data_IF_372886175387
#
_entry.id   IF_372886175387
#
_cell.length_a   1.000
_cell.length_b   1.000
_cell.length_c   1.000
_cell.angle_alpha   90.00
_cell.angle_beta   90.00
_cell.angle_gamma   90.00
#
_symmetry.space_group_name_H-M   'P 1'
#
loop_
_entity.id
_entity.type
_entity.pdbx_description
1 polymer ?
#
# COMPACT_ATOMS: atom_id res chain seq x y z
N UNK A 1 144.31 121.87 -4.62
CA UNK A 1 143.53 121.95 -3.40
C UNK A 1 142.09 122.22 -4.08
N UNK A 2 141.89 122.97 -5.22
CA UNK A 2 140.70 122.64 -6.13
C UNK A 2 140.22 122.09 -7.19
N UNK A 3 141.71 120.84 -7.40
CA UNK A 3 141.21 119.84 -8.37
C UNK A 3 141.16 118.55 -7.35
N UNK A 4 141.78 118.88 -6.20
CA UNK A 4 141.13 117.06 -5.34
C UNK A 4 139.79 117.09 -4.92
N UNK A 5 139.73 118.39 -4.47
CA UNK A 5 137.63 118.52 -3.95
C UNK A 5 136.72 118.69 -5.31
N UNK A 6 137.46 118.67 -6.10
CA UNK A 6 136.55 118.16 -7.76
C UNK A 6 136.34 117.26 -7.87
N UNK A 7 137.94 116.01 -7.61
CA UNK A 7 137.43 115.02 -7.88
C UNK A 7 136.45 114.32 -7.19
N UNK A 8 136.59 114.28 -5.55
CA UNK A 8 135.50 114.08 -4.41
C UNK A 8 134.26 114.11 -4.96
N UNK A 9 133.84 115.44 -5.14
CA UNK A 9 132.67 115.93 -5.43
C UNK A 9 132.05 115.13 -6.77
N UNK A 10 132.93 114.70 -8.02
CA UNK A 10 132.25 113.95 -9.27
C UNK A 10 132.63 112.36 -8.48
N UNK A 11 133.27 111.78 -8.00
CA UNK A 11 132.91 110.35 -6.67
C UNK A 11 131.71 110.06 -6.21
N UNK A 12 131.60 111.43 -5.81
CA UNK A 12 130.17 110.99 -4.92
C UNK A 12 128.78 111.61 -5.61
N UNK A 13 129.32 112.62 -7.13
CA UNK A 13 128.20 112.06 -7.96
C UNK A 13 127.93 111.35 -8.56
N UNK A 14 128.82 110.38 -8.63
CA UNK A 14 128.58 108.88 -8.97
C UNK A 14 128.12 107.72 -8.33
N UNK A 15 128.98 107.76 -6.98
CA UNK A 15 128.65 107.11 -5.96
C UNK A 15 126.75 107.01 -6.13
N UNK A 16 126.23 108.50 -6.08
CA UNK A 16 124.61 108.84 -5.83
C UNK A 16 123.65 108.89 -6.79
N UNK A 17 124.40 108.81 -8.49
CA UNK A 17 123.86 107.92 -9.25
C UNK A 17 123.72 106.72 -9.37
N UNK A 18 124.75 106.17 -8.81
CA UNK A 18 124.80 104.20 -8.66
C UNK A 18 123.86 104.08 -7.35
N UNK A 19 123.39 104.67 -6.70
CA UNK A 19 122.72 104.65 -5.37
C UNK A 19 121.45 104.95 -5.97
N UNK A 20 120.85 105.89 -6.72
CA UNK A 20 119.80 105.99 -6.99
C UNK A 20 119.67 105.23 -8.34
N UNK A 21 119.90 104.52 -9.14
CA UNK A 21 120.18 103.76 -9.98
C UNK A 21 119.63 102.20 -9.56
N UNK A 22 120.52 101.95 -8.10
CA UNK A 22 120.06 100.54 -7.47
C UNK A 22 118.53 101.05 -7.12
N UNK A 23 118.28 102.04 -6.12
CA UNK A 23 117.00 102.24 -5.68
C UNK A 23 115.95 102.13 -6.25
N UNK A 24 116.18 103.35 -7.37
CA UNK A 24 115.20 103.04 -8.45
C UNK A 24 114.99 101.05 -9.41
N UNK A 25 116.22 100.25 -9.50
CA UNK A 25 115.74 99.20 -9.41
C UNK A 25 115.17 97.93 -8.49
N UNK A 26 115.35 99.01 -7.29
CA UNK A 26 114.99 98.25 -6.13
C UNK A 26 113.30 98.84 -6.06
N UNK A 27 112.88 99.55 -6.24
CA UNK A 27 111.16 99.89 -6.34
C UNK A 27 111.20 99.44 -7.59
N UNK A 28 111.17 99.32 -9.00
CA UNK A 28 111.16 98.04 -9.43
C UNK A 28 110.36 96.73 -9.23
N UNK A 29 111.33 95.82 -8.79
CA UNK A 29 111.62 94.60 -8.10
C UNK A 29 110.31 94.77 -7.10
N UNK A 30 110.30 95.37 -6.56
CA UNK A 30 109.33 95.66 -5.42
C UNK A 30 107.75 96.04 -5.71
N UNK A 31 107.70 96.54 -7.51
CA UNK A 31 106.33 96.44 -7.88
C UNK A 31 106.13 95.14 -8.80
N UNK A 32 107.19 94.78 -9.20
CA UNK A 32 106.69 93.44 -9.71
C UNK A 32 106.60 92.30 -8.79
N UNK A 33 107.02 92.53 -7.54
CA UNK A 33 106.89 91.45 -6.78
C UNK A 33 105.56 91.35 -6.00
N UNK A 34 105.19 92.85 -5.91
CA UNK A 34 103.62 93.39 -5.47
C UNK A 34 102.72 92.74 -6.30
N UNK A 35 102.99 92.72 -7.54
CA UNK A 35 101.90 92.42 -8.46
C UNK A 35 102.12 90.75 -8.68
N UNK A 36 102.84 90.02 -8.82
CA UNK A 36 102.89 89.01 -8.78
C UNK A 36 102.21 88.22 -7.58
N UNK A 37 102.76 88.83 -6.25
CA UNK A 37 101.67 88.33 -4.96
C UNK A 37 100.08 88.45 -4.71
N UNK A 38 100.28 90.14 -5.79
CA UNK A 38 98.32 90.05 -6.16
C UNK A 38 97.54 89.35 -6.97
N UNK A 39 98.31 88.80 -7.70
CA UNK A 39 97.73 87.97 -8.99
C UNK A 39 98.10 86.23 -8.04
N UNK A 40 98.84 85.80 -7.15
CA UNK A 40 98.78 85.11 -7.08
C UNK A 40 97.43 84.56 -5.88
N UNK A 41 97.38 85.99 -4.98
CA UNK A 41 96.53 86.35 -4.22
C UNK A 41 95.28 85.77 -5.00
N UNK A 42 94.97 86.25 -6.01
CA UNK A 42 93.29 86.01 -7.07
C UNK A 42 93.43 84.79 -7.85
N UNK A 43 94.67 84.24 -7.55
CA UNK A 43 94.22 82.97 -8.27
C UNK A 43 93.97 81.57 -6.76
N UNK A 44 94.69 81.99 -5.75
CA UNK A 44 94.33 81.37 -4.67
C UNK A 44 92.62 81.28 -4.02
N UNK A 45 91.87 83.25 -4.40
CA UNK A 45 90.99 83.17 -3.92
C UNK A 45 89.98 82.03 -4.90
N UNK A 46 90.20 82.43 -5.95
CA UNK A 46 89.42 81.13 -7.44
C UNK A 46 89.60 80.04 -6.83
N UNK A 47 91.18 79.51 -6.65
CA UNK A 47 90.96 77.79 -6.14
C UNK A 47 90.10 77.89 -4.95
N UNK A 48 90.00 78.65 -4.06
CA UNK A 48 89.15 78.34 -2.91
C UNK A 48 87.80 78.42 -3.26
N UNK A 49 87.50 79.01 -4.30
CA UNK A 49 85.69 79.08 -4.47
C UNK A 49 85.79 78.29 -5.26
N UNK A 50 86.59 77.67 -6.32
CA UNK A 50 86.47 76.37 -6.83
C UNK A 50 86.47 74.87 -5.88
N UNK A 51 87.27 74.92 -5.21
CA UNK A 51 87.23 73.87 -3.79
C UNK A 51 86.08 73.91 -3.25
N UNK A 52 85.35 74.65 -2.78
CA UNK A 52 84.01 75.01 -1.56
C UNK A 52 82.92 74.49 -2.83
N UNK A 53 82.95 74.71 -4.21
CA UNK A 53 82.10 73.94 -4.92
C UNK A 53 82.24 72.75 -5.01
N UNK A 54 83.68 71.97 -5.45
CA UNK A 54 83.47 70.85 -5.47
C UNK A 54 82.52 70.29 -4.39
N UNK A 55 83.03 70.81 -3.08
CA UNK A 55 82.81 70.19 -2.00
C UNK A 55 81.30 70.42 -1.67
N UNK A 56 80.57 71.13 -2.40
CA UNK A 56 79.07 71.36 -1.76
C UNK A 56 78.40 69.81 -3.10
N UNK A 57 79.02 69.81 -4.68
CA UNK A 57 78.66 68.89 -5.35
C UNK A 57 78.98 67.29 -4.95
N UNK A 58 80.39 67.45 -4.68
CA UNK A 58 80.40 65.88 -3.49
C UNK A 58 79.34 65.68 -2.49
N UNK A 59 78.60 66.66 -1.49
CA UNK A 59 78.05 66.42 -0.37
C UNK A 59 76.61 66.04 -1.25
N UNK A 60 75.98 66.92 -2.54
CA UNK A 60 75.10 66.60 -2.85
C UNK A 60 75.10 65.08 -3.68
N UNK A 61 75.89 64.74 -4.52
CA UNK A 61 75.94 63.64 -5.09
C UNK A 61 76.29 62.31 -3.97
N UNK A 62 76.74 62.58 -2.76
CA UNK A 62 76.94 61.44 -1.42
C UNK A 62 75.55 61.22 -1.12
N UNK A 63 74.24 62.27 -0.92
CA UNK A 63 73.00 62.47 -0.63
C UNK A 63 72.23 61.59 -1.33
N UNK A 64 72.38 61.97 -2.83
CA UNK A 64 71.53 61.11 -3.94
C UNK A 64 72.24 59.93 -3.50
N UNK A 65 73.38 59.44 -3.50
CA UNK A 65 73.90 58.61 -3.19
C UNK A 65 73.25 57.15 -2.59
N UNK A 66 72.92 57.57 -1.54
CA UNK A 66 72.52 57.33 -0.36
C UNK A 66 71.13 57.34 -0.46
N UNK A 67 69.80 58.17 -1.16
CA UNK A 67 68.64 57.78 -1.59
C UNK A 67 68.67 56.89 -2.46
N UNK A 68 69.51 56.81 -3.52
CA UNK A 68 69.17 55.44 -4.52
C UNK A 68 69.67 54.36 -3.87
N UNK A 69 70.41 54.05 -2.81
CA UNK A 69 70.91 52.74 -1.97
C UNK A 69 69.48 52.46 -1.15
N UNK A 70 68.76 53.62 -0.83
CA UNK A 70 67.33 53.26 0.03
C UNK A 70 66.00 52.74 -0.83
N UNK A 71 66.52 53.55 -1.77
CA UNK A 71 65.18 52.99 -2.81
C UNK A 71 65.45 51.80 -3.40
N UNK A 72 66.78 51.20 -3.47
CA UNK A 72 67.11 49.60 -3.88
C UNK A 72 66.82 48.95 -3.23
N UNK A 73 66.97 49.55 -2.11
CA UNK A 73 66.87 48.23 -0.88
C UNK A 73 65.35 48.04 -0.55
N UNK A 74 64.43 49.10 -0.39
CA UNK A 74 62.73 48.86 -0.80
C UNK A 74 62.39 48.05 -1.46
N UNK A 75 63.18 48.52 -3.26
CA UNK A 75 62.36 47.87 -4.17
C UNK A 75 63.13 46.20 -4.08
N UNK A 76 63.80 45.91 -3.55
CA UNK A 76 64.45 44.84 -3.51
C UNK A 76 63.65 43.86 -2.57
N UNK A 77 62.80 44.25 -1.35
CA UNK A 77 62.14 44.05 -0.17
C UNK A 77 60.74 44.24 -0.93
N UNK A 78 60.11 44.73 -1.79
CA UNK A 78 58.74 44.72 -2.38
C UNK A 78 59.26 43.20 -3.59
N UNK A 79 60.20 43.25 -4.32
CA UNK A 79 60.18 41.83 -5.23
C UNK A 79 60.53 40.64 -4.56
N UNK A 80 60.57 40.81 -3.31
CA UNK A 80 60.67 39.35 -2.62
C UNK A 80 58.94 39.00 -2.05
N UNK A 81 58.55 40.20 -1.58
CA UNK A 81 57.36 40.13 -1.05
C UNK A 81 56.38 39.51 -2.05
N UNK A 82 56.43 40.13 -3.54
CA UNK A 82 55.94 39.59 -4.92
C UNK A 82 55.81 38.16 -5.28
N UNK A 83 57.31 38.24 -4.72
CA UNK A 83 57.37 36.46 -5.56
C UNK A 83 57.15 35.24 -4.24
N UNK A 84 57.24 36.01 -2.74
CA UNK A 84 56.59 35.29 -2.45
C UNK A 84 54.67 34.73 -2.42
N UNK A 85 54.21 36.00 -2.74
CA UNK A 85 52.72 35.49 -2.97
C UNK A 85 52.32 35.49 -4.35
N UNK A 86 53.19 35.40 -5.47
CA UNK A 86 53.16 34.07 -6.37
C UNK A 86 53.05 33.18 -6.19
N UNK A 87 54.36 32.58 -5.36
CA UNK A 87 54.09 31.10 -4.93
C UNK A 87 53.65 30.39 -4.36
N UNK A 88 52.85 31.50 -3.15
CA UNK A 88 51.43 31.44 -2.51
C UNK A 88 49.99 30.99 -3.25
N UNK A 89 50.10 31.65 -4.32
CA UNK A 89 48.73 31.71 -5.57
C UNK A 89 49.00 30.87 -6.42
N UNK A 90 50.33 30.10 -6.93
CA UNK A 90 50.22 29.19 -7.43
C UNK A 90 50.13 28.01 -6.69
N UNK A 91 50.49 27.71 -5.38
CA UNK A 91 50.26 26.48 -5.09
C UNK A 91 48.78 26.33 -4.24
N UNK A 92 47.84 27.58 -4.44
CA UNK A 92 46.28 27.66 -4.16
C UNK A 92 45.80 27.02 -5.44
N UNK A 93 46.39 27.92 -6.85
CA UNK A 93 45.80 27.08 -8.00
C UNK A 93 46.09 25.44 -8.27
N UNK A 94 46.75 24.93 -7.39
CA UNK A 94 47.38 23.76 -7.18
C UNK A 94 46.13 22.97 -6.75
N UNK A 95 45.98 23.25 -5.42
CA UNK A 95 44.99 22.77 -4.43
C UNK A 95 43.54 22.81 -5.37
N UNK A 96 43.25 24.08 -6.23
CA UNK A 96 42.34 24.43 -6.30
C UNK A 96 41.85 22.96 -7.45
N UNK A 97 42.81 23.08 -8.46
CA UNK A 97 42.48 21.98 -9.42
C UNK A 97 42.45 20.72 -9.39
N UNK A 98 42.99 19.93 -8.09
CA UNK A 98 42.99 19.09 -7.19
C UNK A 98 41.51 18.67 -6.82
N UNK A 99 41.09 19.87 -5.95
CA UNK A 99 39.74 19.75 -5.33
C UNK A 99 39.03 19.51 -6.63
N UNK A 100 39.19 20.00 -8.00
CA UNK A 100 37.87 20.34 -8.81
C UNK A 100 37.98 18.88 -9.55
N UNK A 101 39.16 17.90 -9.71
CA UNK A 101 39.25 16.65 -10.02
C UNK A 101 38.46 15.47 -9.08
N UNK A 102 39.14 15.86 -7.65
CA UNK A 102 37.84 15.33 -6.70
C UNK A 102 36.67 15.26 -6.56
N UNK A 103 36.23 16.73 -7.06
CA UNK A 103 34.63 17.18 -7.47
C UNK A 103 34.12 16.11 -8.51
N UNK A 104 34.93 16.44 -9.26
CA UNK A 104 34.52 15.39 -10.72
C UNK A 104 33.96 13.69 -10.86
N UNK A 105 34.80 13.03 -9.86
CA UNK A 105 35.08 11.94 -9.89
C UNK A 105 33.74 11.73 -8.65
N UNK A 106 33.52 12.23 -7.64
CA UNK A 106 32.25 12.22 -6.64
C UNK A 106 31.16 12.65 -7.59
N UNK A 107 31.06 13.58 -8.13
CA UNK A 107 29.98 13.60 -9.63
C UNK A 107 29.88 11.82 -10.11
N UNK A 108 30.46 11.97 -10.77
CA UNK A 108 30.65 10.82 -12.00
C UNK A 108 30.00 9.07 -10.73
N UNK A 109 30.78 9.14 -9.53
CA UNK A 109 29.94 7.91 -9.07
C UNK A 109 28.60 8.13 -8.21
N UNK A 110 28.66 9.44 -7.79
CA UNK A 110 26.68 10.02 -7.52
C UNK A 110 25.95 9.29 -8.52
N UNK A 111 26.50 10.02 -10.16
CA UNK A 111 25.84 9.60 -11.34
C UNK A 111 25.13 8.22 -11.78
N UNK A 112 26.46 7.26 -11.58
CA UNK A 112 26.44 5.71 -11.29
C UNK A 112 25.07 5.27 -10.68
N UNK A 113 25.39 5.46 -8.96
CA UNK A 113 24.46 5.23 -8.24
C UNK A 113 22.84 5.68 -8.59
N UNK A 114 23.08 6.89 -8.59
CA UNK A 114 21.48 7.55 -9.42
C UNK A 114 21.06 6.60 -10.05
N UNK A 115 21.63 6.44 -11.32
CA UNK A 115 21.06 5.22 -12.54
C UNK A 115 20.91 3.74 -11.76
N UNK A 116 22.09 3.24 -10.76
CA UNK A 116 21.69 2.28 -10.13
C UNK A 116 20.19 2.31 -9.82
N UNK A 117 19.99 2.99 -8.67
CA UNK A 117 18.61 2.73 -7.76
C UNK A 117 17.30 3.27 -8.78
N UNK A 118 17.58 3.90 -10.12
CA UNK A 118 16.22 4.20 -11.21
C UNK A 118 16.01 2.67 -11.82
N UNK A 119 16.80 1.87 -11.88
CA UNK A 119 16.99 0.76 -12.24
C UNK A 119 16.34 -0.01 -11.35
N UNK A 120 16.49 0.20 -10.13
CA UNK A 120 16.08 -1.37 -9.06
C UNK A 120 14.66 -0.41 -9.04
N UNK A 121 14.02 0.32 -8.47
CA UNK A 121 13.10 1.66 -8.63
C UNK A 121 11.93 1.05 -9.93
N UNK A 122 12.75 0.67 -11.02
CA UNK A 122 12.24 0.54 -12.50
C UNK A 122 11.42 -1.06 -11.95
N UNK A 123 12.41 -2.41 -11.66
CA UNK A 123 11.82 -3.51 -11.37
C UNK A 123 10.86 -3.18 -10.01
N UNK A 124 10.91 -2.55 -9.36
CA UNK A 124 10.10 -2.44 -7.90
C UNK A 124 8.82 -2.13 -8.48
N UNK A 125 8.76 -1.44 -9.14
CA UNK A 125 7.44 -0.90 -9.94
C UNK A 125 6.63 -1.92 -11.06
N UNK A 126 7.51 -2.66 -11.70
CA UNK A 126 6.59 -3.51 -12.06
C UNK A 126 6.57 -4.89 -11.65
N UNK A 127 7.54 -5.42 -10.13
CA UNK A 127 6.73 -6.32 -9.07
C UNK A 127 5.40 -6.01 -8.79
N UNK A 128 5.01 -4.67 -8.02
CA UNK A 128 4.19 -3.96 -7.43
C UNK A 128 3.05 -4.46 -8.69
N UNK A 129 2.81 -3.87 -10.08
CA UNK A 129 2.23 -3.59 -11.24
C UNK A 129 1.75 -5.26 -11.16
N UNK A 130 2.58 -6.31 -11.19
CA UNK A 130 2.44 -7.72 -11.71
C UNK A 130 1.47 -8.10 -9.85
N UNK A 131 1.79 -7.98 -8.80
CA UNK A 131 1.20 -8.33 -7.66
C UNK A 131 -0.18 -7.31 -7.63
N UNK A 132 -0.37 -6.62 -7.96
CA UNK A 132 -1.52 -5.60 -7.91
C UNK A 132 -2.42 -6.63 -9.26
N UNK A 133 -2.28 -6.81 -10.03
CA UNK A 133 -2.80 -7.33 -11.11
C UNK A 133 -3.25 -8.93 -10.75
N UNK A 134 -2.60 -9.55 -10.20
CA UNK A 134 -3.03 -10.95 -9.38
C UNK A 134 -4.26 -10.96 -8.58
N UNK A 135 -3.81 -9.44 -7.05
CA UNK A 135 -4.68 -9.59 -6.78
C UNK A 135 -6.49 -9.10 -7.05
N UNK A 136 -6.28 -8.57 -8.48
CA UNK A 136 -6.93 -8.02 -9.30
C UNK A 136 -8.03 -8.39 -10.56
N UNK A 137 -6.71 -10.51 -10.40
CA UNK A 137 -7.65 -11.44 -11.10
C UNK A 137 -8.97 -11.55 -11.12
N UNK A 138 -9.44 -11.14 -9.72
CA UNK A 138 -10.74 -11.64 -9.51
C UNK A 138 -11.15 -13.38 -8.85
N UNK A 139 -9.67 -13.81 -9.14
CA UNK A 139 -9.25 -15.43 -8.68
C UNK A 139 -9.70 -15.76 -7.18
N UNK A 140 -9.48 -14.60 -6.39
CA UNK A 140 -9.90 -15.03 -4.90
C UNK A 140 -11.58 -14.17 -5.10
N UNK A 141 -11.87 -13.36 -6.04
CA UNK A 141 -13.37 -13.19 -5.61
C UNK A 141 -14.14 -14.50 -6.17
N UNK A 142 -13.43 -15.03 -6.81
CA UNK A 142 -14.39 -16.15 -7.92
C UNK A 142 -13.99 -17.19 -7.04
N UNK A 143 -13.12 -17.76 -6.33
CA UNK A 143 -13.03 -18.82 -5.46
C UNK A 143 -14.09 -17.96 -4.31
N UNK A 144 -13.74 -17.12 -3.16
CA UNK A 144 -14.36 -17.13 -2.43
C UNK A 144 -16.37 -16.84 -2.86
N UNK A 145 -16.88 -16.64 -3.62
CA UNK A 145 -18.32 -17.01 -4.24
C UNK A 145 -18.62 -18.46 -4.74
N UNK A 146 -17.54 -18.93 -5.50
CA UNK A 146 -17.74 -20.79 -5.24
C UNK A 146 -17.84 -21.44 -4.46
N UNK A 147 -17.25 -20.96 -3.61
CA UNK A 147 -16.46 -21.53 -1.86
C UNK A 147 -18.17 -21.30 -1.06
N UNK A 148 -18.71 -20.31 -0.97
CA UNK A 148 -19.73 -19.34 -0.71
C UNK A 148 -21.24 -20.52 -1.33
N UNK A 149 -21.47 -20.86 -2.79
CA UNK A 149 -22.30 -21.53 -3.35
C UNK A 149 -22.20 -23.36 -2.92
N UNK A 150 -20.93 -23.32 -2.79
CA UNK A 150 -20.65 -25.03 -2.18
C UNK A 150 -21.42 -25.02 -0.55
N UNK A 151 -21.34 -24.11 0.15
CA UNK A 151 -21.43 -23.79 1.40
C UNK A 151 -22.85 -23.94 1.61
N UNK A 152 -24.03 -23.16 0.64
CA UNK A 152 -25.26 -22.94 0.29
C UNK A 152 -25.92 -24.88 -0.33
N UNK A 153 -25.22 -25.31 -1.06
CA UNK A 153 -25.46 -26.47 -1.75
C UNK A 153 -25.25 -27.78 -0.33
N UNK A 154 -24.30 -27.60 0.42
CA UNK A 154 -23.76 -28.40 1.15
C UNK A 154 -24.89 -28.51 2.52
N UNK A 155 -25.02 -27.68 3.20
CA UNK A 155 -25.35 -27.20 4.61
C UNK A 155 -26.96 -26.89 4.25
N UNK A 156 -27.80 -26.97 3.17
CA UNK A 156 -29.12 -26.94 2.73
C UNK A 156 -29.75 -28.31 3.30
N UNK A 157 -28.74 -29.47 3.41
CA UNK A 157 -29.29 -30.64 3.85
C UNK A 157 -29.00 -30.49 5.48
N UNK A 158 -28.54 -29.30 6.16
CA UNK A 158 -28.01 -30.22 7.85
C UNK A 158 -28.91 -28.74 8.54
N UNK A 159 -28.92 -29.15 10.11
CA UNK A 159 -29.67 -28.09 10.78
C UNK A 159 -30.68 -27.46 10.34
N UNK A 160 -32.21 -27.56 10.96
CA UNK A 160 -33.15 -27.58 10.42
C UNK A 160 -34.19 -27.02 12.01
N UNK A 161 -34.69 -26.09 11.90
CA UNK A 161 -35.36 -25.20 10.91
C UNK A 161 -34.27 -23.95 10.46
N UNK A 162 -34.46 -23.80 9.59
CA UNK A 162 -34.23 -22.60 8.72
C UNK A 162 -34.92 -21.80 7.64
N UNK A 163 -34.57 -20.92 6.84
CA UNK A 163 -35.34 -20.01 6.00
C UNK A 163 -35.87 -20.76 4.54
N UNK A 164 -34.22 -21.16 4.26
CA UNK A 164 -33.99 -21.89 3.42
C UNK A 164 -34.62 -23.66 2.79
N UNK A 165 -35.12 -24.39 4.19
CA UNK A 165 -36.15 -25.39 3.70
C UNK A 165 -37.05 -25.53 3.11
N UNK A 166 -37.66 -24.28 2.79
CA UNK A 166 -38.62 -24.24 1.62
C UNK A 166 -38.36 -24.49 0.11
N UNK A 167 -36.62 -24.51 0.28
CA UNK A 167 -36.19 -24.95 -1.21
C UNK A 167 -35.84 -26.22 -1.45
N UNK A 168 -36.03 -27.55 -0.24
CA UNK A 168 -36.56 -28.15 -0.26
C UNK A 168 -37.25 -28.92 -0.81
N UNK A 169 -38.73 -28.53 -1.03
CA UNK A 169 -39.79 -28.71 -1.66
C UNK A 169 -39.69 -28.42 -2.80
N UNK A 170 -39.48 -29.50 -4.14
CA UNK A 170 -39.28 -29.21 -5.04
C UNK A 170 -40.69 -29.64 -6.21
N UNK A 171 -41.72 -28.91 -6.18
CA UNK A 171 -42.57 -29.50 -6.65
C UNK A 171 -42.42 -29.30 -8.66
N UNK A 172 -41.04 -28.63 -8.86
CA UNK A 172 -41.24 -28.37 -10.68
C UNK A 172 -40.25 -28.94 -11.20
N UNK A 173 -39.15 -29.69 -10.00
CA UNK A 173 -38.35 -30.91 -10.91
C UNK A 173 -39.14 -31.74 -11.73
N UNK A 174 -38.18 -32.26 -12.73
CA UNK A 174 -38.56 -32.73 -13.89
C UNK A 174 -38.95 -34.55 -13.44
N UNK A 175 -38.33 -34.76 -12.55
CA UNK A 175 -38.78 -36.00 -12.47
C UNK A 175 -39.76 -36.32 -11.49
N UNK A 176 -38.95 -35.22 -10.61
CA UNK A 176 -40.84 -35.33 -9.20
C UNK A 176 -41.60 -35.19 -10.44
N UNK A 177 -41.66 -34.43 -11.15
CA UNK A 177 -43.22 -33.87 -11.79
C UNK A 177 -43.73 -35.52 -12.79
N UNK A 178 -42.27 -36.03 -13.51
CA UNK A 178 -42.76 -37.28 -14.73
C UNK A 178 -43.14 -38.20 -13.65
N UNK A 179 -43.02 -38.66 -12.49
CA UNK A 179 -43.36 -39.55 -11.85
C UNK A 179 -44.73 -39.07 -11.11
N UNK A 180 -44.98 -37.98 -10.70
CA UNK A 180 -46.03 -37.78 -10.18
C UNK A 180 -47.26 -37.81 -11.13
N UNK A 181 -46.99 -37.14 -12.43
CA UNK A 181 -47.95 -37.83 -13.92
C UNK A 181 -47.94 -39.35 -14.00
N UNK A 182 -46.59 -40.03 -13.83
CA UNK A 182 -47.00 -41.31 -13.62
C UNK A 182 -47.89 -42.39 -13.06
N UNK A 183 -47.84 -41.65 -11.66
CA UNK A 183 -48.69 -42.25 -11.02
C UNK A 183 -49.88 -41.83 -10.72
N UNK A 184 -50.32 -40.33 -11.31
CA UNK A 184 -51.69 -40.32 -11.23
C UNK A 184 -52.85 -39.93 -11.97
N UNK A 185 -51.71 -39.79 -13.16
CA UNK A 185 -51.90 -39.27 -14.80
C UNK A 185 -52.44 -38.07 -14.96
N UNK A 186 -52.58 -37.09 -13.75
CA UNK A 186 -52.51 -35.46 -13.66
C UNK A 186 -53.16 -35.36 -12.88
N UNK A 187 -53.82 -33.87 -12.04
CA UNK A 187 -55.14 -33.45 -11.19
C UNK A 187 -55.89 -33.33 -12.65
N UNK A 188 -57.13 -33.34 -12.82
CA UNK A 188 -57.98 -32.70 -13.32
C UNK A 188 -58.22 -31.45 -13.61
N UNK A 189 -58.19 -30.80 -12.60
CA UNK A 189 -58.21 -29.36 -11.88
C UNK A 189 -59.34 -28.99 -11.60
N UNK A 190 -60.83 -29.91 -11.14
CA UNK A 190 -61.76 -29.35 -10.40
C UNK A 190 -61.22 -30.15 -8.97
N UNK A 191 -62.11 -29.69 -7.80
CA UNK A 191 -62.32 -29.74 -6.43
C UNK A 191 -63.03 -31.35 -5.99
N UNK A 192 -63.04 -32.83 -6.40
CA UNK A 192 -63.79 -33.76 -6.20
C UNK A 192 -62.58 -34.61 -5.38
N UNK A 193 -63.46 -34.61 -4.45
CA UNK A 193 -62.69 -35.19 -3.02
C UNK A 193 -62.41 -36.66 -3.44
N UNK A 194 -63.09 -37.87 -4.06
CA UNK A 194 -63.12 -38.71 -4.65
C UNK A 194 -61.46 -39.10 -5.36
N UNK A 195 -61.64 -38.17 -6.08
CA UNK A 195 -59.93 -37.92 -7.22
C UNK A 195 -59.18 -37.71 -6.34
N UNK A 196 -58.92 -36.42 -5.27
CA UNK A 196 -58.06 -35.83 -4.30
C UNK A 196 -57.60 -37.01 -3.20
N UNK A 197 -58.31 -38.04 -2.67
CA UNK A 197 -58.49 -38.79 -1.81
C UNK A 197 -57.54 -40.51 -2.65
N UNK A 198 -58.08 -40.52 -3.88
CA UNK A 198 -57.78 -41.78 -4.68
C UNK A 198 -55.96 -41.21 -5.23
N UNK A 199 -55.74 -39.92 -5.71
CA UNK A 199 -54.37 -40.28 -5.95
C UNK A 199 -53.37 -39.13 -4.94
N UNK A 200 -53.73 -38.85 -3.78
CA UNK A 200 -52.98 -39.07 -2.51
C UNK A 200 -52.64 -40.31 -2.37
N UNK A 201 -53.48 -41.07 -1.82
CA UNK A 201 -53.58 -42.53 -1.38
C UNK A 201 -52.28 -43.43 -2.60
N UNK A 202 -52.29 -43.01 -3.91
CA UNK A 202 -51.58 -43.22 -4.92
C UNK A 202 -50.08 -42.71 -4.80
N UNK A 203 -49.77 -41.52 -4.38
CA UNK A 203 -48.57 -40.79 -4.58
C UNK A 203 -48.37 -41.47 -2.71
N UNK A 204 -48.83 -41.24 -1.92
CA UNK A 204 -48.56 -42.06 -0.60
C UNK A 204 -48.01 -43.45 -0.68
N UNK A 205 -48.65 -44.34 -1.54
CA UNK A 205 -48.66 -45.85 -1.63
C UNK A 205 -47.35 -46.04 -2.28
N UNK A 206 -47.21 -44.92 -3.38
CA UNK A 206 -45.78 -45.49 -4.06
C UNK A 206 -44.82 -44.86 -3.53
N UNK A 207 -44.26 -43.72 -2.32
CA UNK A 207 -43.42 -43.23 -2.01
C UNK A 207 -43.01 -44.45 -0.74
N UNK A 208 -44.12 -44.44 0.27
CA UNK A 208 -44.07 -46.05 1.18
C UNK A 208 -43.43 -47.61 0.69
N UNK A 209 -44.11 -47.77 -0.85
CA UNK A 209 -43.41 -48.81 -1.18
C UNK A 209 -42.56 -48.89 -2.08
N UNK A 210 -41.91 -47.60 -2.39
CA UNK A 210 -40.62 -47.57 -3.34
C UNK A 210 -39.69 -46.53 -2.99
N UNK A 211 -39.80 -46.03 -1.58
CA UNK A 211 -38.26 -45.54 -0.79
C UNK A 211 -38.26 -46.61 0.33
N UNK A 212 -37.17 -47.15 0.60
CA UNK A 212 -36.56 -48.14 1.50
C UNK A 212 -35.81 -46.95 2.65
N UNK A 213 -36.86 -47.26 3.97
CA UNK A 213 -36.15 -46.42 5.00
C UNK A 213 -34.83 -46.98 5.54
N UNK A 214 -34.38 -45.50 5.61
CA UNK A 214 -32.54 -45.82 5.81
C UNK A 214 -32.32 -44.27 7.19
N UNK A 215 -31.77 -44.67 7.75
CA UNK A 215 -31.41 -43.59 8.76
C UNK A 215 -29.90 -43.02 8.52
N UNK A 216 -29.93 -41.54 8.61
CA UNK A 216 -28.71 -40.81 8.38
C UNK A 216 -27.43 -41.40 8.80
N UNK A 217 -26.34 -41.10 7.83
CA UNK A 217 -24.93 -40.69 8.29
C UNK A 217 -24.48 -39.46 8.98
N UNK A 218 -23.00 -39.67 9.46
CA UNK A 218 -23.31 -38.39 9.67
C UNK A 218 -22.48 -37.66 8.18
N UNK A 219 -23.33 -36.30 8.15
CA UNK A 219 -23.19 -35.24 7.11
C UNK A 219 -21.96 -34.12 7.46
N UNK A 220 -21.37 -33.62 6.62
CA UNK A 220 -20.80 -32.28 7.22
C UNK A 220 -21.45 -31.56 6.93
N UNK A 221 -21.03 -30.25 7.78
CA UNK A 221 -21.80 -28.77 7.79
C UNK A 221 -20.47 -28.07 7.44
N UNK A 222 -20.05 -27.31 6.69
CA UNK A 222 -19.02 -26.55 5.99
C UNK A 222 -19.33 -25.25 6.92
N UNK A 223 -18.32 -25.13 7.70
CA UNK A 223 -18.15 -23.52 7.86
C UNK A 223 -17.74 -22.39 6.77
N UNK A 224 -18.43 -21.12 7.57
CA UNK A 224 -18.36 -19.75 6.46
C UNK A 224 -16.60 -19.23 6.28
N UNK A 225 -16.03 -19.58 7.29
CA UNK A 225 -14.52 -19.50 7.21
C UNK A 225 -13.65 -21.14 6.88
N UNK A 226 -13.33 -21.27 5.70
CA UNK A 226 -12.61 -22.55 4.87
C UNK A 226 -11.25 -22.69 5.63
N UNK A 227 -10.96 -21.86 6.56
CA UNK A 227 -9.71 -22.57 7.76
C UNK A 227 -9.90 -23.03 8.52
N UNK A 228 -10.96 -23.71 8.80
CA UNK A 228 -11.93 -24.15 10.18
C UNK A 228 -12.21 -25.28 9.37
N UNK A 229 -12.36 -26.87 9.99
CA UNK A 229 -12.69 -27.96 9.31
C UNK A 229 -14.30 -28.24 9.78
N UNK A 230 -14.74 -28.81 8.79
CA UNK A 230 -16.74 -29.28 9.31
C UNK A 230 -16.64 -30.12 10.27
N UNK A 231 -17.57 -29.31 10.74
CA UNK A 231 -18.34 -30.41 12.05
C UNK A 231 -19.36 -31.30 11.27
N UNK A 232 -19.75 -32.70 11.89
CA UNK A 232 -20.36 -33.42 11.16
C UNK A 232 -21.89 -33.44 12.45
N UNK A 233 -23.11 -33.67 11.83
CA UNK A 233 -24.47 -33.65 11.84
C UNK A 233 -24.80 -35.10 11.69
N UNK A 234 -25.96 -35.61 12.59
CA UNK A 234 -26.30 -37.28 12.05
C UNK A 234 -27.52 -36.77 11.35
N UNK A 235 -28.68 -35.67 11.00
CA UNK A 235 -30.09 -35.39 10.45
C UNK A 235 -29.41 -34.88 9.17
N UNK A 236 -29.83 -35.71 8.25
CA UNK A 236 -29.72 -34.77 6.55
C UNK A 236 -30.59 -35.02 6.27
N UNK A 237 -31.23 -33.84 5.62
CA UNK A 237 -32.50 -34.06 4.49
C UNK A 237 -32.25 -33.74 3.14
N UNK A 238 -32.79 -34.59 2.40
CA UNK A 238 -32.11 -35.28 0.81
C UNK A 238 -33.04 -34.62 -0.03
N UNK A 239 -32.97 -33.86 -1.24
CA UNK A 239 -33.57 -33.16 -2.40
C UNK A 239 -34.92 -34.43 -3.08
N UNK A 240 -36.01 -34.51 -3.16
CA UNK A 240 -36.81 -35.08 -3.53
C UNK A 240 -36.19 -36.04 -4.80
N UNK A 241 -34.96 -35.61 -5.43
CA UNK A 241 -34.58 -35.90 -6.70
C UNK A 241 -33.44 -37.01 -6.24
N UNK A 242 -32.72 -36.62 -5.55
CA UNK A 242 -31.40 -37.59 -4.65
C UNK A 242 -32.54 -38.69 -4.06
N UNK A 243 -33.40 -38.73 -3.13
CA UNK A 243 -34.64 -39.55 -2.99
C UNK A 243 -34.99 -40.61 -3.83
N UNK A 244 -35.69 -39.87 -4.96
CA UNK A 244 -35.76 -40.46 -6.15
C UNK A 244 -34.39 -41.50 -6.90
N UNK A 245 -33.28 -41.03 -6.59
CA UNK A 245 -31.69 -41.79 -7.19
C UNK A 245 -31.89 -42.80 -6.27
N UNK A 246 -31.37 -42.79 -4.71
CA UNK A 246 -31.34 -43.79 -4.22
C UNK A 246 -32.29 -44.60 -3.64
N UNK A 247 -33.45 -44.23 -3.80
CA UNK A 247 -34.98 -45.17 -3.49
C UNK A 247 -34.40 -45.66 -1.98
N UNK A 248 -33.75 -44.52 -1.33
CA UNK A 248 -34.13 -44.63 -0.21
C UNK A 248 -33.84 -43.63 1.25
N UNK A 249 -34.37 -43.61 2.22
CA UNK A 249 -34.75 -42.16 3.39
C UNK A 249 -35.43 -42.58 4.12
N UNK A 250 -35.05 -41.92 5.23
CA UNK A 250 -35.87 -41.69 6.69
C UNK A 250 -37.07 -40.68 6.50
N UNK A 251 -37.59 -40.68 7.63
CA UNK A 251 -39.30 -39.67 7.62
C UNK A 251 -39.44 -38.70 6.99
N UNK A 252 -38.04 -37.33 6.93
CA UNK A 252 -37.90 -36.54 6.39
C UNK A 252 -37.83 -36.31 4.73
N UNK A 253 -37.11 -37.39 4.45
CA UNK A 253 -36.59 -37.51 2.56
C UNK A 253 -38.20 -37.92 2.74
N UNK A 254 -38.80 -38.58 2.50
CA UNK A 254 -40.05 -39.30 2.56
C UNK A 254 -41.00 -38.41 2.45
N UNK A 255 -41.01 -37.63 3.89
CA UNK A 255 -41.82 -36.61 3.82
C UNK A 255 -41.45 -35.58 2.54
N UNK A 256 -40.69 -34.66 2.80
CA UNK A 256 -40.07 -34.08 1.57
C UNK A 256 -40.24 -34.01 -0.05
N UNK A 257 -40.31 -35.61 -0.39
CA UNK A 257 -40.42 -36.02 -1.85
C UNK A 257 -41.84 -36.22 -2.03
N UNK A 258 -42.80 -36.96 -0.32
CA UNK A 258 -44.25 -36.28 -0.90
C UNK A 258 -45.01 -35.08 -1.17
N UNK A 259 -44.56 -34.00 -0.10
CA UNK A 259 -44.68 -32.92 -0.39
C UNK A 259 -44.33 -32.03 -1.80
N UNK A 260 -42.89 -32.65 -2.47
CA UNK A 260 -43.36 -31.90 -3.26
C UNK A 260 -43.80 -32.74 -4.82
N UNK A 261 -44.23 -34.01 -4.73
CA UNK A 261 -44.89 -34.79 -5.57
C UNK A 261 -46.47 -34.20 -5.10
N UNK A 262 -46.92 -34.03 -4.24
CA UNK A 262 -48.42 -33.43 -4.34
C UNK A 262 -48.36 -32.12 -4.22
N UNK A 263 -47.57 -31.42 -3.74
CA UNK A 263 -47.52 -29.90 -4.30
C UNK A 263 -47.32 -29.20 -5.76
N UNK A 264 -46.48 -30.81 -6.80
CA UNK A 264 -47.00 -30.78 -7.98
C UNK A 264 -48.18 -31.29 -9.11
N UNK A 265 -48.52 -31.83 -8.20
CA UNK A 265 -50.11 -32.52 -8.58
C UNK A 265 -51.20 -31.82 -8.15
N UNK A 266 -51.11 -30.54 -7.17
CA UNK A 266 -52.38 -29.59 -7.13
C UNK A 266 -51.76 -28.08 -7.58
N UNK A 267 -50.67 -28.29 -8.58
CA UNK A 267 -50.49 -27.02 -9.07
C UNK A 267 -50.91 -25.80 -7.99
N UNK A 268 -50.29 -25.64 -6.66
CA UNK A 268 -50.52 -24.58 -5.69
C UNK A 268 -51.73 -24.02 -5.38
N UNK A 269 -52.73 -24.96 -5.94
CA UNK A 269 -54.19 -24.58 -5.66
C UNK A 269 -54.22 -24.99 -4.58
N UNK A 270 -53.68 -26.30 -3.86
CA UNK A 270 -53.85 -26.81 -2.48
C UNK A 270 -53.12 -26.45 -1.99
N UNK A 271 -52.78 -26.40 -0.43
CA UNK A 271 -52.12 -26.47 0.30
C UNK A 271 -51.56 -27.64 0.84
N UNK A 272 -50.38 -27.69 0.54
CA UNK A 272 -49.71 -29.01 1.36
C UNK A 272 -47.94 -28.68 2.18
N UNK A 273 -48.28 -29.36 3.03
CA UNK A 273 -46.92 -28.79 3.86
C UNK A 273 -46.17 -29.68 5.01
N UNK A 274 -45.17 -29.81 5.31
CA UNK A 274 -44.25 -30.86 5.79
C UNK A 274 -44.97 -30.37 7.47
N UNK A 275 -45.08 -31.21 8.45
CA UNK A 275 -45.22 -31.19 9.70
C UNK A 275 -44.33 -31.58 10.56
N UNK A 276 -43.32 -30.93 11.30
CA UNK A 276 -41.80 -31.57 12.04
C UNK A 276 -42.71 -31.50 13.51
N UNK A 277 -42.24 -33.00 13.87
CA UNK A 277 -42.76 -32.88 15.47
C UNK A 277 -41.43 -33.78 16.29
N UNK A 278 -41.41 -34.20 17.29
CA UNK A 278 -40.10 -34.33 17.85
C UNK A 278 -39.51 -35.76 17.40
N UNK A 279 -38.48 -35.25 16.54
CA UNK A 279 -37.29 -36.25 16.14
C UNK A 279 -38.82 -37.08 14.56
N UNK A 280 -39.20 -36.36 14.13
CA UNK A 280 -39.89 -37.36 13.20
C UNK A 280 -40.73 -36.15 12.38
N UNK A 281 -40.94 -36.49 10.89
CA UNK A 281 -41.57 -35.57 9.83
C UNK A 281 -42.62 -36.62 9.24
N UNK A 282 -43.52 -35.01 9.06
CA UNK A 282 -44.41 -36.14 8.02
C UNK A 282 -45.20 -34.85 7.53
N UNK A 283 -46.13 -35.47 6.16
CA UNK A 283 -46.96 -34.12 5.31
C UNK A 283 -48.36 -34.05 5.97
N UNK A 284 -49.27 -32.63 5.68
CA UNK A 284 -50.24 -32.97 5.81
C UNK A 284 -51.31 -31.83 4.62
N UNK A 285 -52.23 -32.01 4.55
CA UNK A 285 -52.78 -31.01 3.43
C UNK A 285 -53.97 -30.52 4.69
N UNK A 286 -54.14 -29.29 4.41
CA UNK A 286 -55.06 -28.11 5.20
C UNK A 286 -56.51 -28.25 4.59
N UNK A 287 -57.52 -28.00 5.01
CA UNK A 287 -58.91 -28.33 3.93
C UNK A 287 -59.82 -27.32 4.81
N UNK A 288 -60.84 -26.49 3.98
CA UNK A 288 -61.75 -26.06 4.82
C UNK A 288 -62.81 -26.09 5.90
N UNK A 289 -63.07 -25.44 6.53
CA UNK A 289 -63.93 -26.15 7.98
C UNK A 289 -62.96 -26.56 9.28
N UNK A 290 -62.02 -26.63 9.36
CA UNK A 290 -61.09 -26.67 10.28
C UNK A 290 -60.55 -28.56 10.39
N UNK A 291 -60.44 -28.36 8.76
CA UNK A 291 -60.28 -29.90 8.67
C UNK A 291 -58.52 -30.53 8.36
N UNK A 292 -58.20 -31.63 8.36
CA UNK A 292 -56.72 -32.18 8.01
C UNK A 292 -56.66 -33.10 7.46
N UNK A 293 -55.71 -33.46 6.51
CA UNK A 293 -55.35 -35.03 6.28
C UNK A 293 -53.78 -34.94 6.23
N UNK A 294 -53.26 -35.92 7.41
CA UNK A 294 -51.91 -36.02 7.40
C UNK A 294 -51.33 -37.12 6.67
N UNK A 295 -50.31 -37.56 6.30
CA UNK A 295 -49.70 -38.55 5.50
C UNK A 295 -47.80 -38.95 6.17
N UNK A 296 -47.85 -39.67 6.23
CA UNK A 296 -46.62 -40.42 7.49
C UNK A 296 -46.60 -41.49 6.27
N UNK A 297 -45.44 -41.42 5.32
CA UNK A 297 -44.91 -42.70 4.17
C UNK A 297 -43.96 -43.05 5.10
N UNK A 298 -43.26 -42.98 6.72
CA UNK A 298 -42.09 -43.43 7.15
C UNK A 298 -42.93 -44.58 8.35
N UNK A 299 -43.95 -44.26 8.89
CA UNK A 299 -44.43 -44.98 9.87
C UNK A 299 -45.99 -45.54 9.18
N UNK A 300 -45.99 -45.33 7.46
CA UNK A 300 -47.42 -45.99 7.12
C UNK A 300 -48.77 -45.34 7.72
N UNK A 301 -48.48 -44.21 8.54
CA UNK A 301 -50.05 -43.83 9.14
C UNK A 301 -50.53 -42.66 7.93
N UNK A 302 -51.80 -42.81 7.60
CA UNK A 302 -52.64 -41.70 6.89
C UNK A 302 -53.81 -41.30 7.76
N UNK A 303 -54.45 -40.23 7.44
CA UNK A 303 -55.66 -39.35 7.99
C UNK A 303 -56.81 -40.03 7.43
N UNK A 304 -57.79 -41.18 7.89
CA UNK A 304 -59.05 -41.81 7.11
C UNK A 304 -59.25 -43.28 7.73
N UNK A 305 -59.83 -43.69 5.93
CA UNK A 305 -59.81 -45.11 6.83
C UNK A 305 -58.75 -45.89 5.99
N UNK A 306 -58.67 -47.22 6.51
CA UNK A 306 -57.64 -48.10 6.13
C UNK A 306 -57.42 -48.08 4.67
N UNK A 307 -58.16 -47.98 3.68
CA UNK A 307 -58.43 -48.13 2.17
C UNK A 307 -58.19 -46.63 1.58
N UNK A 308 -58.53 -45.20 2.42
CA UNK A 308 -58.71 -44.09 1.33
C UNK A 308 -58.24 -42.69 2.22
N UNK A 309 -57.46 -42.03 2.37
CA UNK A 309 -57.22 -41.03 3.28
C UNK A 309 -58.64 -40.12 2.78
N UNK A 310 -58.90 -39.53 4.26
CA UNK A 310 -60.06 -38.53 4.04
C UNK A 310 -59.69 -37.52 5.01
N UNK A 311 -60.50 -35.94 4.74
CA UNK A 311 -60.55 -34.62 5.40
C UNK A 311 -61.21 -34.96 7.25
N UNK A 312 -60.67 -34.91 8.24
CA UNK A 312 -61.08 -34.91 9.47
C UNK A 312 -60.86 -33.81 10.08
N UNK A 313 -61.30 -33.18 11.60
CA UNK A 313 -61.01 -32.16 12.60
C UNK A 313 -59.83 -32.28 12.78
N UNK A 314 -59.08 -31.23 12.79
CA UNK A 314 -57.50 -31.32 12.93
C UNK A 314 -57.44 -31.73 14.17
N UNK A 315 -57.99 -31.06 15.29
CA UNK A 315 -57.76 -31.09 16.95
C UNK A 315 -57.68 -32.93 16.96
N UNK A 316 -58.88 -33.80 16.76
CA UNK A 316 -59.02 -35.00 16.88
C UNK A 316 -57.60 -35.63 15.87
N UNK A 317 -57.51 -35.28 14.73
CA UNK A 317 -56.45 -36.28 14.02
C UNK A 317 -54.90 -35.68 14.21
N UNK A 318 -54.69 -34.92 14.93
CA UNK A 318 -53.53 -33.92 15.21
C UNK A 318 -52.98 -35.29 16.44
N UNK A 319 -54.13 -35.17 17.47
CA UNK A 319 -53.63 -35.82 18.54
C UNK A 319 -53.46 -37.18 18.54
N UNK A 320 -54.58 -37.80 17.56
CA UNK A 320 -54.53 -39.00 16.89
C UNK A 320 -53.09 -39.88 16.44
N UNK A 321 -52.51 -39.05 15.46
CA UNK A 321 -51.22 -39.14 14.88
C UNK A 321 -50.26 -38.66 15.89
N UNK A 322 -50.41 -38.34 17.11
CA UNK A 322 -49.49 -37.84 18.06
C UNK A 322 -49.10 -38.95 18.87
N UNK A 323 -50.38 -39.56 19.43
CA UNK A 323 -50.37 -40.70 20.23
C UNK A 323 -50.04 -41.56 19.85
N UNK A 324 -50.48 -42.07 18.50
CA UNK A 324 -49.28 -43.02 17.83
C UNK A 324 -48.09 -43.18 17.87
N UNK A 325 -47.22 -41.84 16.99
CA UNK A 325 -46.13 -41.61 17.66
C UNK A 325 -45.62 -42.28 18.56
N UNK A 326 -46.26 -40.87 19.83
CA UNK A 326 -46.05 -41.76 21.22
C UNK A 326 -45.54 -43.29 21.58
N UNK A 327 -46.78 -44.04 21.21
CA UNK A 327 -46.90 -45.42 21.75
C UNK A 327 -45.34 -45.79 20.54
N UNK A 328 -45.09 -45.42 19.70
CA UNK A 328 -44.37 -45.94 18.91
C UNK A 328 -42.86 -45.91 19.08
N UNK A 329 -42.31 -44.91 19.73
CA UNK A 329 -41.16 -44.07 19.98
C UNK A 329 -41.00 -44.13 21.64
N UNK A 330 -42.00 -44.44 22.04
CA UNK A 330 -42.07 -44.42 23.86
C UNK A 330 -41.70 -43.40 24.46
N UNK A 331 -41.42 -41.78 23.81
CA UNK A 331 -41.38 -40.51 24.27
C UNK A 331 -42.53 -39.62 23.91
N UNK A 332 -42.47 -37.85 24.50
CA UNK A 332 -43.49 -37.33 24.47
C UNK A 332 -43.24 -36.77 22.79
N UNK A 333 -44.19 -36.57 22.25
CA UNK A 333 -44.61 -36.02 21.32
C UNK A 333 -45.26 -34.33 20.75
N UNK A 334 -44.46 -33.28 20.54
CA UNK A 334 -45.04 -32.08 20.25
C UNK A 334 -44.71 -31.59 19.08
N UNK A 335 -45.49 -30.86 18.25
CA UNK A 335 -45.26 -30.19 16.86
C UNK A 335 -44.30 -29.18 17.71
N UNK A 336 -43.55 -28.85 16.52
CA UNK A 336 -41.99 -28.13 16.44
C UNK A 336 -42.58 -26.92 15.63
N UNK A 337 -42.60 -27.06 14.16
CA UNK A 337 -42.78 -26.36 13.29
C UNK A 337 -43.62 -26.89 11.77
N UNK A 338 -43.68 -26.11 10.74
CA UNK A 338 -44.39 -26.63 9.60
C UNK A 338 -43.47 -25.60 8.43
N UNK A 339 -43.67 -26.50 7.37
CA UNK A 339 -42.50 -25.36 6.06
C UNK A 339 -42.86 -26.48 5.05
N UNK A 340 -43.12 -25.22 3.95
CA UNK A 340 -43.17 -25.74 2.73
C UNK A 340 -42.56 -24.47 1.61
N UNK A 341 -42.88 -24.63 0.28
CA UNK A 341 -42.55 -24.11 -0.77
C UNK A 341 -42.78 -22.36 -0.49
N UNK A 342 -43.87 -22.14 0.65
CA UNK A 342 -44.39 -20.74 0.69
C UNK A 342 -44.68 -20.72 2.50
N UNK A 343 -44.44 -21.32 3.21
CA UNK A 343 -44.23 -20.84 4.56
C UNK A 343 -43.18 -21.50 5.38
N UNK A 344 -42.61 -20.91 6.51
CA UNK A 344 -42.15 -21.83 7.60
C UNK A 344 -42.65 -20.88 8.83
N UNK A 345 -43.66 -22.15 9.19
CA UNK A 345 -43.62 -21.43 10.27
C UNK A 345 -42.80 -22.16 11.94
N UNK A 346 -43.19 -21.54 12.89
CA UNK A 346 -42.61 -22.66 14.84
C UNK A 346 -43.40 -22.01 15.33
N UNK A 347 -43.84 -23.69 16.51
CA UNK A 347 -44.79 -22.96 17.22
C UNK A 347 -44.64 -23.58 18.56
N UNK A 348 -45.09 -23.26 19.34
CA UNK A 348 -43.90 -23.67 21.23
C UNK A 348 -44.78 -24.72 21.61
N UNK A 349 -45.87 -24.96 21.23
CA UNK A 349 -46.79 -26.51 21.49
C UNK A 349 -48.01 -26.80 20.05
N UNK A 350 -47.93 -27.87 20.48
CA UNK A 350 -49.12 -28.65 19.66
C UNK A 350 -50.18 -28.13 19.47
N UNK A 351 -50.74 -26.95 20.35
CA UNK A 351 -52.33 -26.51 20.80
C UNK A 351 -52.02 -25.12 20.20
N UNK A 352 -51.05 -24.44 19.89
CA UNK A 352 -50.98 -23.55 19.18
C UNK A 352 -50.45 -23.57 17.89
N UNK A 353 -50.19 -24.77 17.31
CA UNK A 353 -50.29 -25.01 16.19
C UNK A 353 -51.55 -25.65 15.58
N UNK A 354 -52.30 -26.05 16.36
CA UNK A 354 -53.95 -26.38 15.95
C UNK A 354 -54.78 -25.50 15.88
N UNK A 355 -54.76 -24.48 16.79
CA UNK A 355 -55.38 -23.07 17.01
C UNK A 355 -54.98 -22.12 15.71
N UNK A 356 -53.50 -22.04 15.58
CA UNK A 356 -53.03 -21.67 14.29
C UNK A 356 -53.95 -22.13 12.68
N UNK A 357 -54.02 -23.38 12.83
CA UNK A 357 -54.61 -24.11 11.55
C UNK A 357 -55.65 -23.99 11.32
N UNK A 358 -56.74 -23.71 12.59
CA UNK A 358 -57.96 -23.23 12.02
C UNK A 358 -58.07 -22.07 11.95
N UNK A 359 -57.72 -21.41 12.32
CA UNK A 359 -57.03 -19.89 11.70
C UNK A 359 -57.45 -19.83 10.47
N UNK A 360 -56.39 -20.59 9.95
CA UNK A 360 -55.82 -20.74 8.22
C UNK A 360 -56.51 -21.52 7.35
N UNK A 361 -57.61 -22.28 8.12
CA UNK A 361 -58.42 -23.08 7.45
C UNK A 361 -59.92 -22.35 7.59
N UNK A 362 -60.38 -21.78 8.42
CA UNK A 362 -62.01 -21.29 8.20
C UNK A 362 -62.47 -21.00 7.08
#
# INVERSE_FOLDING_TARGET
MYEAKSMECDELRFAYASILSEYESMISDYLELKSNYTMLSDLYEKLLSDYQNLLYDYRNLSSDYLELTKTLISLNMSYRILYDEYNVTKNNLSRLLDDYEGLKHMYSDLFRDYTSLLEEYSILRRSYESLKARLSTGVFESFVRDYLKLIDEVNIHAIHPKREDSLLITPYDDRVRSLMLQVTGGWSGYFDLNEISMEVKSLFDWVKGNVRYRSDGLYPLLPSDPSFPPIYVSDMWQYPNQTLTVREGDCDDQAILLASMLSAYFRGKVRVECIIVTDHMAVYIPFEGGRIMILDPATGYYTGSPSMPSFVDVRMEVYRWISRLEDMFGKRIDVKWVFSDRILKLFYSTESFIEWLYETTR
#
